data_IF_223122892509
#
_entry.id   IF_223122892509
#
_cell.length_a   1.000
_cell.length_b   1.000
_cell.length_c   1.000
_cell.angle_alpha   90.00
_cell.angle_beta   90.00
_cell.angle_gamma   90.00
#
_symmetry.space_group_name_H-M   'P 1'
#
loop_
_entity.id
_entity.type
_entity.pdbx_description
1 polymer ?
#
# COMPACT_ATOMS: atom_id res chain seq x y z
N UNK A 1 8.25 -28.03 5.88
CA UNK A 1 8.17 -27.18 5.92
C UNK A 1 8.84 -26.54 7.68
N UNK A 2 9.27 -25.54 7.93
CA UNK A 2 9.39 -25.18 9.67
C UNK A 2 8.19 -25.50 9.94
N UNK A 3 6.83 -24.67 9.18
CA UNK A 3 5.31 -24.07 9.58
C UNK A 3 5.06 -25.86 9.76
N UNK A 4 4.87 -26.86 8.94
CA UNK A 4 4.68 -28.11 9.33
C UNK A 4 5.11 -28.72 10.76
N UNK A 5 6.43 -28.53 10.77
CA UNK A 5 7.05 -28.99 12.16
C UNK A 5 6.47 -28.25 13.73
N UNK A 6 6.16 -26.53 13.44
CA UNK A 6 5.27 -26.23 14.75
C UNK A 6 4.09 -26.26 14.29
N UNK A 7 3.12 -26.48 13.75
CA UNK A 7 1.95 -27.73 13.37
C UNK A 7 1.64 -28.60 14.38
N UNK A 8 3.07 -29.45 13.91
CA UNK A 8 3.17 -30.67 14.57
C UNK A 8 3.37 -30.52 16.19
N UNK A 9 4.02 -29.44 16.79
CA UNK A 9 4.31 -29.72 17.85
C UNK A 9 3.18 -28.97 18.92
N UNK A 10 2.23 -28.57 18.67
CA UNK A 10 0.90 -27.78 19.02
C UNK A 10 0.08 -28.28 18.58
N UNK A 11 -0.66 -28.96 19.62
CA UNK A 11 -1.78 -29.63 19.55
C UNK A 11 -3.04 -28.59 19.27
N UNK A 12 -3.40 -28.57 18.09
CA UNK A 12 -4.44 -27.53 17.60
C UNK A 12 -5.96 -28.15 17.35
N UNK A 13 -6.40 -28.19 17.70
CA UNK A 13 -7.87 -28.67 17.63
C UNK A 13 -8.88 -28.07 17.24
N UNK A 14 -8.89 -26.39 16.33
CA UNK A 14 -9.51 -25.85 16.04
C UNK A 14 -8.79 -24.81 15.29
N UNK A 15 -9.39 -24.21 14.30
CA UNK A 15 -8.73 -22.52 13.96
C UNK A 15 -8.57 -21.83 14.57
N UNK A 16 -9.60 -21.43 16.09
CA UNK A 16 -9.25 -20.77 17.07
C UNK A 16 -8.22 -20.98 18.00
N UNK A 17 -7.84 -21.95 18.15
CA UNK A 17 -6.48 -22.41 19.24
C UNK A 17 -5.17 -21.51 18.37
N UNK A 18 -5.35 -22.16 16.70
CA UNK A 18 -4.31 -21.38 16.28
C UNK A 18 -4.17 -19.79 16.45
N UNK A 19 -5.45 -18.84 16.22
CA UNK A 19 -5.46 -17.64 16.15
C UNK A 19 -4.98 -17.39 17.87
N UNK A 20 -5.54 -17.85 18.84
CA UNK A 20 -5.27 -17.58 20.05
C UNK A 20 -3.75 -17.67 20.60
N UNK A 21 -2.76 -18.29 19.75
CA UNK A 21 -1.02 -18.78 19.77
C UNK A 21 -0.60 -17.09 19.74
N UNK A 22 0.39 -16.77 20.84
CA UNK A 22 0.84 -15.72 21.14
C UNK A 22 2.48 -15.45 20.14
N UNK A 23 2.35 -16.64 18.96
CA UNK A 23 3.59 -16.28 18.00
C UNK A 23 2.47 -16.69 16.71
N UNK A 24 3.53 -16.05 15.39
CA UNK A 24 2.88 -16.93 14.37
C UNK A 24 3.69 -18.28 13.94
N UNK A 25 2.75 -19.28 13.07
CA UNK A 25 3.34 -20.68 12.76
C UNK A 25 3.72 -20.51 11.53
N UNK A 26 3.05 -19.28 10.80
CA UNK A 26 3.84 -19.56 9.28
C UNK A 26 5.55 -19.35 9.64
N UNK A 27 6.47 -19.61 9.35
CA UNK A 27 7.85 -19.24 9.62
C UNK A 27 8.94 -20.07 8.37
N UNK A 28 9.75 -19.10 8.49
CA UNK A 28 11.16 -19.89 7.79
C UNK A 28 11.86 -20.94 8.90
N UNK A 29 12.42 -21.77 8.43
CA UNK A 29 13.38 -22.64 8.93
C UNK A 29 14.34 -21.47 9.96
N UNK A 30 15.65 -21.61 10.57
CA UNK A 30 16.54 -20.78 11.17
C UNK A 30 17.36 -20.57 10.24
N UNK A 31 17.79 -21.39 9.11
CA UNK A 31 18.77 -21.06 7.80
C UNK A 31 17.98 -20.38 6.94
N UNK A 32 16.81 -20.47 6.59
CA UNK A 32 16.13 -19.89 5.24
C UNK A 32 16.20 -18.47 5.73
N UNK A 33 15.56 -18.11 7.07
CA UNK A 33 15.76 -16.70 7.83
C UNK A 33 16.75 -16.20 7.97
N UNK A 34 17.85 -16.49 7.91
CA UNK A 34 19.30 -15.80 8.31
C UNK A 34 19.87 -15.80 6.42
N UNK A 35 19.02 -16.57 5.47
CA UNK A 35 19.28 -16.24 4.18
C UNK A 35 18.39 -15.45 3.42
N UNK A 36 17.49 -14.88 4.14
CA UNK A 36 16.36 -14.33 3.37
C UNK A 36 16.61 -12.61 4.26
N UNK A 37 17.44 -12.78 5.47
CA UNK A 37 17.87 -11.40 5.80
C UNK A 37 18.64 -10.99 5.01
N UNK A 38 20.06 -11.98 5.25
CA UNK A 38 20.98 -11.30 4.08
C UNK A 38 20.65 -10.97 2.92
N UNK A 39 19.87 -11.55 2.14
CA UNK A 39 18.93 -11.38 0.77
C UNK A 39 18.29 -9.68 0.84
N UNK A 40 17.40 -9.58 2.03
CA UNK A 40 16.94 -7.80 2.17
C UNK A 40 17.79 -7.07 2.78
N UNK A 41 18.91 -7.36 3.32
CA UNK A 41 19.76 -6.71 3.51
C UNK A 41 20.95 -6.17 2.28
N UNK A 42 20.96 -7.10 1.53
CA UNK A 42 21.71 -6.82 0.16
C UNK A 42 20.86 -5.89 -1.03
N UNK A 43 19.18 -6.22 -1.09
CA UNK A 43 18.28 -5.85 -2.21
C UNK A 43 18.65 -4.08 -0.85
N UNK A 44 18.22 -3.72 0.45
CA UNK A 44 18.13 -2.76 0.64
C UNK A 44 19.19 -1.59 0.28
N UNK A 45 20.59 -2.09 0.30
CA UNK A 45 21.37 -1.36 0.17
C UNK A 45 21.91 -1.10 -1.58
N UNK A 46 21.99 -1.97 -2.25
CA UNK A 46 22.13 -2.18 -4.03
C UNK A 46 20.76 -1.76 -4.56
N UNK A 47 19.17 -1.98 -4.18
CA UNK A 47 18.30 -1.55 -5.81
C UNK A 47 17.44 -0.64 -4.31
N UNK A 48 16.86 -0.54 -3.26
CA UNK A 48 15.84 0.20 -2.46
C UNK A 48 16.71 1.50 -2.68
N UNK A 49 17.84 1.68 -2.22
CA UNK A 49 18.04 3.07 -1.69
C UNK A 49 18.83 3.48 -3.08
N UNK A 50 18.82 2.89 -4.26
CA UNK A 50 19.30 3.26 -5.80
C UNK A 50 18.30 4.90 -5.82
N UNK A 51 19.37 5.77 -6.80
CA UNK A 51 19.34 7.00 -6.90
C UNK A 51 18.19 7.07 -7.50
N UNK A 52 17.93 6.12 -8.92
CA UNK A 52 17.09 6.30 -9.52
C UNK A 52 15.94 6.03 -8.91
N UNK A 53 15.39 5.10 -8.08
CA UNK A 53 14.37 3.40 -6.95
C UNK A 53 13.83 5.45 -6.00
N UNK A 54 14.87 5.63 -5.57
CA UNK A 54 14.52 7.01 -4.76
C UNK A 54 13.93 8.35 -5.12
N UNK A 55 14.43 8.61 -6.57
CA UNK A 55 13.53 9.48 -7.70
C UNK A 55 12.22 9.02 -7.77
N UNK A 56 12.04 7.89 -7.88
CA UNK A 56 10.80 7.34 -8.74
C UNK A 56 10.02 7.43 -7.15
N UNK A 57 10.44 6.88 -6.01
CA UNK A 57 9.39 7.05 -4.73
C UNK A 57 9.39 8.56 -4.56
N UNK A 58 10.17 9.67 -4.74
CA UNK A 58 9.78 10.74 -4.37
C UNK A 58 8.66 11.47 -5.67
N UNK A 59 8.46 10.98 -6.70
CA UNK A 59 7.45 11.48 -7.95
C UNK A 59 6.53 10.99 -7.28
N UNK A 60 6.28 9.57 -7.08
CA UNK A 60 5.10 9.16 -6.41
C UNK A 60 4.73 9.74 -5.09
N UNK A 61 4.79 9.68 -4.39
CA UNK A 61 4.85 11.09 -3.47
C UNK A 61 4.15 12.39 -3.87
N UNK A 62 4.86 12.83 -4.30
CA UNK A 62 4.27 14.07 -4.90
C UNK A 62 2.78 14.19 -5.71
N UNK A 63 2.67 12.98 -6.40
CA UNK A 63 1.39 12.49 -7.61
C UNK A 63 0.61 12.42 -6.20
N UNK A 64 0.28 11.57 -5.15
CA UNK A 64 -0.16 11.20 -4.30
C UNK A 64 -0.83 12.27 -3.31
N UNK A 65 0.25 13.12 -3.14
CA UNK A 65 0.43 14.27 -1.58
C UNK A 65 -0.79 15.49 -2.54
N UNK A 66 -0.58 15.60 -3.96
CA UNK A 66 -0.83 16.58 -5.04
C UNK A 66 -2.59 16.40 -5.44
N UNK A 67 -2.58 14.93 -5.37
CA UNK A 67 -4.24 14.52 -5.82
C UNK A 67 -5.03 14.73 -4.47
N UNK A 68 -4.43 14.20 -3.41
CA UNK A 68 -5.15 14.20 -2.11
C UNK A 68 -5.70 15.64 -1.58
N UNK A 69 -4.57 16.65 -1.54
CA UNK A 69 -4.60 18.01 -1.71
C UNK A 69 -6.15 18.65 -2.14
N UNK A 70 -5.66 18.13 -3.78
CA UNK A 70 -6.74 19.16 -4.61
C UNK A 70 -8.35 18.52 -4.69
N UNK A 71 -8.55 17.10 -4.16
CA UNK A 71 -9.79 16.36 -4.15
C UNK A 71 -10.04 17.03 -2.54
N UNK A 72 -9.73 17.37 -1.59
CA UNK A 72 -10.08 17.83 -0.51
C UNK A 72 -10.42 19.12 -0.21
N UNK A 73 -9.96 20.18 -0.97
CA UNK A 73 -9.97 21.63 -1.17
C UNK A 73 -10.81 21.76 -1.84
N UNK A 74 -10.86 21.41 -3.28
CA UNK A 74 -12.28 21.75 -4.34
C UNK A 74 -12.39 20.16 -4.66
N UNK A 75 -13.36 18.82 -3.42
CA UNK A 75 -14.25 18.06 -3.69
C UNK A 75 -14.99 17.81 -4.91
N UNK A 76 -15.51 19.20 -5.45
CA UNK A 76 -16.28 19.20 -6.89
C UNK A 76 -15.27 18.22 -8.22
N UNK A 77 -14.41 18.33 -8.11
CA UNK A 77 -13.36 17.61 -9.05
C UNK A 77 -13.37 16.24 -8.91
N UNK A 78 -13.71 15.45 -7.71
CA UNK A 78 -14.06 14.10 -7.51
C UNK A 78 -15.26 13.41 -8.24
N UNK A 79 -15.06 12.01 -9.07
CA UNK A 79 -16.24 11.87 -9.50
C UNK A 79 -17.79 12.09 -8.82
N UNK A 80 -18.91 12.28 -9.26
CA UNK A 80 -20.21 12.06 -8.87
C UNK A 80 -19.98 11.07 -7.76
N UNK A 81 -19.72 9.99 -8.44
CA UNK A 81 -20.17 8.48 -7.18
C UNK A 81 -19.08 8.77 -6.07
N UNK A 82 -18.40 9.65 -5.96
CA UNK A 82 -17.11 9.68 -4.85
C UNK A 82 -17.54 10.72 -4.35
N UNK A 83 -18.27 11.72 -4.73
CA UNK A 83 -18.93 12.83 -3.79
C UNK A 83 -19.82 12.53 -2.98
N UNK A 84 -20.95 11.97 -3.87
CA UNK A 84 -22.11 11.49 -3.12
C UNK A 84 -21.52 10.19 -1.44
N UNK A 85 -20.76 9.34 -2.18
CA UNK A 85 -19.62 8.47 -0.73
C UNK A 85 -19.57 9.69 0.08
N UNK A 86 -18.72 10.84 -0.27
CA UNK A 86 -18.30 11.60 0.57
C UNK A 86 -19.51 12.20 1.45
N UNK A 87 -20.12 12.75 1.04
CA UNK A 87 -21.69 13.03 1.80
C UNK A 87 -22.11 11.95 2.59
N UNK A 88 -21.98 10.93 2.41
CA UNK A 88 -23.19 9.98 3.02
C UNK A 88 -22.47 9.37 4.09
N UNK A 89 -21.09 9.25 3.37
CA UNK A 89 -20.17 8.67 4.94
C UNK A 89 -19.51 10.07 6.41
N UNK A 90 -20.11 11.28 5.46
CA UNK A 90 -19.30 12.22 6.84
C UNK A 90 -18.05 12.54 6.57
N UNK A 91 -16.97 11.35 5.78
CA UNK A 91 -15.50 11.82 6.15
C UNK A 91 -14.66 11.47 4.42
N UNK A 92 -14.82 13.02 4.00
CA UNK A 92 -13.97 13.48 2.76
C UNK A 92 -12.47 12.59 2.47
N UNK A 93 -11.81 13.03 4.36
CA UNK A 93 -10.37 12.90 3.71
C UNK A 93 -10.05 10.73 3.75
N UNK A 94 -10.99 10.18 4.49
CA UNK A 94 -11.30 8.81 4.46
C UNK A 94 -11.64 8.06 2.84
N UNK A 95 -13.04 9.24 2.24
CA UNK A 95 -13.18 8.71 1.16
C UNK A 95 -11.90 8.70 -0.30
N UNK A 96 -11.25 10.10 -0.18
CA UNK A 96 -10.33 10.30 -0.66
C UNK A 96 -9.08 9.31 -0.84
N UNK A 97 -8.92 9.57 0.41
CA UNK A 97 -7.80 8.05 0.22
C UNK A 97 -8.13 6.77 -0.39
N UNK A 98 -9.45 6.78 -0.03
CA UNK A 98 -9.81 5.05 -0.56
C UNK A 98 -9.78 5.51 -1.96
N UNK A 99 -10.55 6.64 -2.89
CA UNK A 99 -10.17 6.31 -4.12
C UNK A 99 -8.91 6.33 -5.06
N UNK A 100 -7.69 7.24 -4.31
CA UNK A 100 -6.73 7.23 -4.74
C UNK A 100 -6.16 5.70 -4.18
N UNK A 101 -6.20 5.24 -3.19
CA UNK A 101 -5.64 3.74 -3.01
C UNK A 101 -6.29 3.08 -4.16
N UNK A 102 -7.12 3.44 -4.68
CA UNK A 102 -7.91 2.51 -5.73
C UNK A 102 -7.64 2.52 -7.55
N UNK A 103 -6.56 3.65 -7.28
CA UNK A 103 -5.75 3.91 -8.50
C UNK A 103 -5.07 2.82 -9.04
N UNK A 104 -4.67 2.90 -10.14
CA UNK A 104 -3.65 2.31 -10.66
C UNK A 104 -2.69 3.16 -11.26
N UNK A 105 -0.97 3.11 -11.54
CA UNK A 105 -0.49 3.73 -11.55
C UNK A 105 -0.31 4.90 -12.21
N UNK A 106 -1.14 4.16 -13.81
CA UNK A 106 -0.97 4.83 -14.65
C UNK A 106 -1.86 5.75 -14.95
N UNK A 107 -3.21 5.25 -13.87
CA UNK A 107 -4.63 6.56 -14.12
C UNK A 107 -4.26 7.35 -12.83
N UNK A 108 -3.75 6.94 -11.98
CA UNK A 108 -3.15 8.44 -10.83
C UNK A 108 -2.11 9.13 -11.71
N UNK A 109 -1.25 9.33 -12.68
CA UNK A 109 -0.73 10.22 -13.48
C UNK A 109 -1.13 10.47 -14.21
N UNK A 110 -2.02 9.85 -14.65
CA UNK A 110 -3.21 10.77 -16.23
C UNK A 110 -4.36 11.74 -14.95
N UNK A 111 -4.79 11.33 -14.14
CA UNK A 111 -5.75 12.39 -12.65
C UNK A 111 -4.84 13.26 -12.53
N UNK A 112 -3.32 13.26 -12.15
CA UNK A 112 -2.54 14.44 -12.10
C UNK A 112 -2.36 15.14 -12.99
N UNK A 113 -2.42 14.72 -14.65
CA UNK A 113 -1.74 15.46 -15.48
C UNK A 113 -3.17 16.19 -15.98
N UNK A 114 -4.69 15.76 -15.48
CA UNK A 114 -5.75 16.46 -16.06
C UNK A 114 -6.08 17.81 -14.73
N UNK A 115 -5.69 17.62 -13.60
CA UNK A 115 -5.83 18.87 -13.00
C UNK A 115 -4.68 19.47 -12.52
N UNK A 116 -3.69 18.91 -13.22
CA UNK A 116 -2.11 20.35 -13.09
C UNK A 116 -1.37 20.50 -14.65
N UNK A 117 -1.73 20.17 -15.61
CA UNK A 117 -1.35 20.35 -16.72
C UNK A 117 -2.04 20.84 -17.32
N UNK A 118 -2.21 22.14 -17.96
CA UNK A 118 -3.52 23.32 -18.71
C UNK A 118 -3.24 22.46 -20.07
N UNK A 119 -2.81 21.65 -20.70
CA UNK A 119 -2.73 21.27 -22.55
C UNK A 119 -3.12 19.74 -22.48
N UNK A 120 -3.47 19.57 -20.99
CA UNK A 120 -4.47 18.19 -20.62
C UNK A 120 -5.54 17.94 -21.01
N UNK A 121 -6.37 16.92 -21.43
CA UNK A 121 -7.49 17.46 -21.67
C UNK A 121 -8.68 16.83 -20.38
N UNK A 122 -9.36 17.33 -20.30
CA UNK A 122 -10.81 16.72 -18.73
C UNK A 122 -11.38 16.11 -19.04
#
# INVERSE_FOLDING_TARGET
TETARRLERIELRSVEDLRNLPENVVAFSPETERMNKELKEFLYHHLYRHPRVIRMQKKAEWVITRLFEAYVEEPAQLPLGVQRRAEEEGDLHRVVCDYIAGMTDRFALQEYAKLFDPHERV
#
